data_IF_781636354001
#
_entry.id   IF_781636354001
#
_cell.length_a   1.000
_cell.length_b   1.000
_cell.length_c   1.000
_cell.angle_alpha   90.00
_cell.angle_beta   90.00
_cell.angle_gamma   90.00
#
_symmetry.space_group_name_H-M   'P 1'
#
loop_
_entity.id
_entity.type
_entity.pdbx_description
1 polymer ?
#
# COMPACT_ATOMS: atom_id res chain seq x y z
N UNK A 1 37.48 16.84 -5.87
CA UNK A 1 36.56 17.68 -6.40
C UNK A 1 35.20 17.40 -5.49
N UNK A 2 34.56 18.46 -4.72
CA UNK A 2 33.61 18.15 -4.09
C UNK A 2 32.35 17.82 -4.29
N UNK A 3 31.31 17.55 -4.12
CA UNK A 3 29.85 17.42 -3.86
C UNK A 3 28.90 16.47 -3.13
N UNK A 4 29.50 16.18 -1.74
CA UNK A 4 28.78 15.42 -1.14
C UNK A 4 27.72 16.34 -0.50
N UNK A 5 26.51 17.03 -1.13
CA UNK A 5 25.84 17.64 -0.42
C UNK A 5 24.47 16.68 0.11
N UNK A 6 24.94 17.02 1.45
CA UNK A 6 24.21 17.03 2.30
C UNK A 6 22.67 16.45 1.79
N UNK A 7 21.75 15.46 2.09
CA UNK A 7 20.54 15.61 1.33
C UNK A 7 19.55 16.88 2.23
N UNK A 8 19.69 17.81 1.02
CA UNK A 8 19.45 19.04 1.63
C UNK A 8 17.79 18.39 2.34
N UNK A 9 16.61 19.60 3.29
CA UNK A 9 16.02 19.55 4.09
C UNK A 9 14.31 19.00 2.86
N UNK A 10 14.83 19.93 1.85
CA UNK A 10 13.54 20.13 0.65
C UNK A 10 13.58 18.63 0.35
N UNK A 11 14.81 17.81 0.10
CA UNK A 11 14.98 16.91 -0.52
C UNK A 11 14.28 15.57 0.09
N UNK A 12 14.28 15.61 1.66
CA UNK A 12 13.41 14.83 2.70
C UNK A 12 12.38 15.14 2.86
N UNK A 13 11.63 16.42 2.48
CA UNK A 13 9.95 17.04 2.12
C UNK A 13 9.49 16.04 1.13
N UNK A 14 10.50 16.51 0.06
CA UNK A 14 9.96 15.95 -1.38
C UNK A 14 9.26 14.30 -0.98
N UNK A 15 10.48 13.29 -0.71
CA UNK A 15 10.05 12.08 -0.67
C UNK A 15 8.92 11.99 0.35
N UNK A 16 8.85 12.18 1.30
CA UNK A 16 7.59 12.34 2.15
C UNK A 16 6.33 12.78 1.50
N UNK A 17 6.48 13.44 0.61
CA UNK A 17 5.38 14.23 -0.02
C UNK A 17 4.49 12.98 -0.58
N UNK A 18 5.90 12.72 -1.96
CA UNK A 18 5.45 11.71 -2.76
C UNK A 18 4.76 10.59 -2.06
N UNK A 19 5.88 10.03 -0.82
CA UNK A 19 5.67 8.70 -0.25
C UNK A 19 3.70 8.85 0.28
N UNK A 20 3.44 10.15 1.08
CA UNK A 20 1.77 10.11 0.96
C UNK A 20 1.09 10.17 -0.16
N UNK A 21 1.65 11.04 -1.46
CA UNK A 21 0.92 10.97 -2.68
C UNK A 21 0.75 9.49 -3.58
N UNK A 22 1.59 8.88 -2.89
CA UNK A 22 1.65 7.46 -3.45
C UNK A 22 0.33 6.71 -2.58
N UNK A 23 0.25 7.09 -1.67
CA UNK A 23 -0.61 6.29 -0.98
C UNK A 23 -1.68 6.53 -0.72
N UNK A 24 -2.13 7.91 -0.79
CA UNK A 24 -3.42 8.54 -1.19
C UNK A 24 -4.05 7.79 -2.44
N UNK A 25 -3.18 8.05 -3.43
CA UNK A 25 -3.92 7.59 -4.85
C UNK A 25 -3.92 6.31 -4.33
N UNK A 26 -3.72 5.33 -4.41
CA UNK A 26 -3.65 3.75 -4.08
C UNK A 26 -5.15 3.59 -2.99
N UNK A 27 -5.41 4.59 -2.19
CA UNK A 27 -6.35 4.41 -1.26
C UNK A 27 -7.74 4.88 -1.45
N UNK A 28 -7.48 5.66 -2.69
CA UNK A 28 -9.13 6.36 -3.53
C UNK A 28 -9.25 5.55 -4.08
N UNK A 29 -8.28 4.63 -5.04
CA UNK A 29 -8.35 3.48 -6.20
C UNK A 29 -9.41 2.70 -5.65
N UNK A 30 -8.74 2.37 -4.07
CA UNK A 30 -9.23 0.57 -3.24
C UNK A 30 -10.80 1.53 -3.60
N UNK A 31 -11.40 2.76 -2.40
CA UNK A 31 -12.08 3.59 -2.33
C UNK A 31 -13.20 3.45 -3.36
N UNK A 32 -12.82 3.94 -4.55
CA UNK A 32 -13.40 3.85 -5.27
C UNK A 32 -14.34 2.41 -6.49
N UNK A 33 -12.93 1.83 -6.52
CA UNK A 33 -13.27 0.28 -6.76
C UNK A 33 -14.32 -0.53 -6.09
N UNK A 34 -14.09 -0.07 -4.54
CA UNK A 34 -15.08 -0.71 -3.79
C UNK A 34 -16.15 -0.66 -3.90
N UNK A 35 -16.77 1.13 -4.13
CA UNK A 35 -17.67 2.13 -4.30
C UNK A 35 -18.57 1.35 -5.55
N UNK A 36 -17.86 1.39 -6.32
CA UNK A 36 -18.39 0.91 -7.82
C UNK A 36 -19.27 -0.52 -8.12
N UNK A 37 -17.65 -1.54 -6.74
CA UNK A 37 -18.50 -3.01 -6.98
C UNK A 37 -19.68 -2.83 -6.05
N UNK A 38 -19.92 -2.36 -4.44
CA UNK A 38 -20.97 -2.58 -4.03
C UNK A 38 -21.85 -1.53 -4.10
N UNK A 39 -21.72 -0.17 -4.50
CA UNK A 39 -22.93 0.36 -5.00
C UNK A 39 -23.28 0.73 -6.12
N UNK A 40 -22.73 1.06 -7.07
CA UNK A 40 -22.87 1.50 -8.40
C UNK A 40 -23.47 0.17 -8.96
N UNK A 41 -22.76 -0.78 -9.15
CA UNK A 41 -23.12 -1.94 -9.82
C UNK A 41 -23.73 -2.93 -8.98
N UNK A 42 -24.18 -2.67 -7.81
CA UNK A 42 -25.70 -3.36 -7.13
C UNK A 42 -26.61 -3.13 -7.46
N UNK A 43 -27.28 -4.76 -7.85
CA UNK A 43 -28.47 -4.70 -8.37
C UNK A 43 -29.49 -4.14 -7.22
N UNK A 44 -30.94 -3.84 -7.44
CA UNK A 44 -31.51 -3.03 -7.14
C UNK A 44 -31.84 -4.04 -5.35
N UNK A 45 -31.27 -2.95 -4.18
CA UNK A 45 -31.36 -3.28 -2.95
C UNK A 45 -29.44 -3.66 -2.04
N UNK A 46 -28.50 -3.35 -3.14
CA UNK A 46 -27.26 -2.88 -2.43
C UNK A 46 -27.05 -3.92 -1.32
N UNK A 47 -26.18 -4.76 -2.19
CA UNK A 47 -25.37 -6.03 -1.87
C UNK A 47 -24.75 -7.15 -2.54
N UNK A 48 -24.22 -7.95 -1.99
CA UNK A 48 -23.39 -8.70 -2.69
C UNK A 48 -24.95 -9.99 -3.58
N UNK A 49 -24.60 -10.06 -5.04
CA UNK A 49 -25.21 -10.84 -5.69
C UNK A 49 -24.93 -12.50 -5.37
N UNK A 50 -25.80 -12.67 -4.85
CA UNK A 50 -25.87 -14.39 -4.05
C UNK A 50 -26.61 -14.91 -5.05
N UNK A 51 -27.99 -14.68 -5.26
CA UNK A 51 -28.73 -15.60 -5.78
C UNK A 51 -28.89 -14.95 -7.59
N UNK A 52 -29.15 -13.65 -7.44
CA UNK A 52 -29.34 -12.76 -8.89
C UNK A 52 -28.58 -12.31 -9.92
N UNK A 53 -27.31 -13.28 -9.77
CA UNK A 53 -26.11 -13.58 -10.78
C UNK A 53 -26.20 -13.78 -11.99
N UNK A 54 -27.55 -14.65 -12.10
CA UNK A 54 -28.11 -15.40 -13.27
C UNK A 54 -29.43 -14.27 -14.19
N UNK A 55 -29.44 -13.09 -13.35
CA UNK A 55 -30.69 -12.14 -14.40
C UNK A 55 -29.97 -10.94 -14.85
N UNK A 56 -28.30 -10.54 -14.75
CA UNK A 56 -27.80 -9.56 -14.81
C UNK A 56 -27.05 -9.75 -16.32
N UNK A 57 -27.69 -8.00 -16.80
CA UNK A 57 -26.92 -8.22 -18.21
C UNK A 57 -25.32 -8.65 -18.45
N UNK A 58 -24.92 -9.53 -19.26
CA UNK A 58 -23.67 -10.25 -19.37
C UNK A 58 -22.46 -8.67 -19.12
N UNK A 59 -22.83 -7.51 -19.83
CA UNK A 59 -22.09 -6.23 -19.95
C UNK A 59 -21.47 -6.06 -18.38
N UNK A 60 -22.48 -5.87 -18.02
CA UNK A 60 -22.69 -5.35 -16.43
C UNK A 60 -21.69 -6.25 -14.89
N UNK A 61 -21.93 -7.56 -15.56
CA UNK A 61 -21.28 -8.46 -14.96
C UNK A 61 -19.33 -8.68 -14.90
N UNK A 62 -19.19 -8.12 -16.27
CA UNK A 62 -17.99 -8.32 -16.65
C UNK A 62 -17.29 -6.96 -16.36
N UNK A 63 -18.11 -5.63 -16.19
CA UNK A 63 -17.45 -4.84 -15.64
C UNK A 63 -17.31 -4.41 -14.26
N UNK A 64 -18.39 -5.23 -13.57
CA UNK A 64 -17.91 -5.45 -12.01
C UNK A 64 -16.50 -6.33 -11.86
N UNK A 65 -16.50 -7.16 -12.53
CA UNK A 65 -15.04 -8.23 -12.44
C UNK A 65 -14.20 -7.16 -12.29
N UNK A 66 -13.93 -6.21 -13.49
CA UNK A 66 -13.10 -5.33 -14.00
C UNK A 66 -12.62 -4.77 -12.99
N UNK A 67 -13.51 -3.82 -12.66
CA UNK A 67 -13.63 -3.15 -10.73
C UNK A 67 -13.10 -4.01 -9.94
N UNK A 68 -13.40 -5.29 -9.43
CA UNK A 68 -12.54 -6.00 -8.45
C UNK A 68 -11.08 -6.37 -8.94
N UNK A 69 -11.32 -6.77 -9.56
CA UNK A 69 -9.36 -6.84 -10.66
C UNK A 69 -8.79 -5.57 -9.86
N UNK A 70 -9.33 -3.74 -10.56
CA UNK A 70 -8.48 -2.91 -9.94
C UNK A 70 -8.39 -2.94 -8.88
N UNK A 71 -9.65 -3.33 -8.04
CA UNK A 71 -9.52 -3.01 -6.52
C UNK A 71 -8.06 -4.23 -5.76
N UNK A 72 -8.05 -5.20 -6.49
CA UNK A 72 -6.87 -5.99 -5.95
C UNK A 72 -5.51 -6.26 -6.60
N UNK A 73 -5.76 -5.47 -7.64
CA UNK A 73 -4.23 -4.92 -7.98
C UNK A 73 -3.84 -3.53 -6.98
N UNK A 74 -4.62 -2.60 -6.93
CA UNK A 74 -4.56 -1.46 -5.96
C UNK A 74 -4.42 -2.00 -4.69
N UNK A 75 -4.94 -2.96 -4.20
CA UNK A 75 -4.32 -3.45 -2.82
C UNK A 75 -3.33 -4.15 -2.43
N UNK A 76 -2.88 -4.79 -3.89
CA UNK A 76 -1.66 -5.54 -3.65
C UNK A 76 -0.53 -4.04 -4.19
N UNK A 77 -0.50 -3.87 -4.68
CA UNK A 77 -0.09 -2.54 -5.05
C UNK A 77 -0.06 -1.91 -3.57
N UNK A 78 -0.32 -1.08 -3.32
CA UNK A 78 -0.26 -0.65 -1.55
C UNK A 78 0.49 -1.69 -0.86
N UNK A 79 0.28 -2.62 -0.74
CA UNK A 79 0.58 -3.93 0.54
C UNK A 79 2.07 -4.01 -0.15
N UNK A 80 2.69 -4.40 -1.29
CA UNK A 80 4.17 -4.45 -1.55
C UNK A 80 4.77 -3.23 -1.25
N UNK A 81 3.48 -1.71 -1.65
CA UNK A 81 4.62 -0.08 -1.52
C UNK A 81 4.78 -0.29 0.12
N UNK A 82 4.03 -0.76 0.93
CA UNK A 82 3.95 -0.66 2.45
C UNK A 82 4.92 -1.52 3.36
N UNK A 83 5.18 -2.40 2.07
CA UNK A 83 6.24 -3.62 2.87
C UNK A 83 7.75 -2.65 2.41
N UNK A 84 7.81 -2.50 1.34
CA UNK A 84 8.77 -2.05 0.89
C UNK A 84 9.31 -0.56 1.73
N UNK A 85 8.69 0.42 1.84
CA UNK A 85 8.69 1.20 2.31
C UNK A 85 8.69 1.38 4.02
N UNK A 86 7.98 0.52 4.93
CA UNK A 86 8.02 0.91 5.97
C UNK A 86 8.79 -0.51 6.85
N UNK A 87 8.63 -1.59 6.24
CA UNK A 87 9.04 -3.18 6.57
C UNK A 87 10.51 -2.69 6.37
N UNK A 88 11.31 -2.43 5.45
CA UNK A 88 12.99 -2.27 4.81
C UNK A 88 13.26 -1.57 6.11
N UNK A 89 13.16 -0.14 6.35
CA UNK A 89 14.18 0.68 7.36
C UNK A 89 13.66 0.34 9.05
N UNK A 90 12.30 -0.05 9.00
CA UNK A 90 12.57 -1.15 10.39
C UNK A 90 13.33 -2.19 10.85
N UNK A 91 13.72 -2.81 9.77
CA UNK A 91 14.03 -3.93 10.00
C UNK A 91 15.48 -3.53 10.59
N UNK A 92 16.25 -2.63 9.49
CA UNK A 92 17.37 -1.97 9.40
C UNK A 92 17.69 -1.00 10.55
N UNK A 93 16.99 -0.65 11.22
CA UNK A 93 17.08 0.06 12.46
C UNK A 93 17.28 -1.43 13.54
N UNK A 94 16.41 -2.24 13.35
CA UNK A 94 16.81 -3.20 14.42
C UNK A 94 18.20 -4.19 14.52
N UNK A 95 18.33 -4.80 12.84
CA UNK A 95 20.12 -5.25 13.43
C UNK A 95 21.07 -4.38 13.60
N UNK A 96 21.16 -3.06 13.97
CA UNK A 96 21.79 -2.11 14.53
C UNK A 96 22.44 -2.17 15.75
N UNK A 97 20.48 -1.93 16.32
CA UNK A 97 20.50 -1.89 17.98
C UNK A 97 20.93 -3.15 18.37
N UNK A 98 21.02 -4.33 17.43
CA UNK A 98 21.28 -5.42 18.16
C UNK A 98 22.87 -5.23 18.20
N UNK A 99 23.42 -5.06 17.09
CA UNK A 99 25.10 -4.84 16.87
C UNK A 99 25.68 -4.47 18.38
N UNK A 100 24.79 -3.12 18.28
CA UNK A 100 25.51 -2.25 19.38
C UNK A 100 25.20 -3.01 21.31
N UNK A 101 24.03 -3.43 21.15
CA UNK A 101 24.10 -4.48 22.36
C UNK A 101 25.27 -5.76 22.80
N UNK A 102 25.50 -6.66 21.45
CA UNK A 102 26.66 -7.74 21.40
C UNK A 102 27.91 -6.71 21.41
N UNK A 103 28.11 -5.22 20.77
CA UNK A 103 29.39 -5.30 21.62
C UNK A 103 29.81 -4.73 22.73
N UNK A 104 28.59 -4.26 23.39
CA UNK A 104 28.93 -3.87 24.76
C UNK A 104 29.04 -4.97 25.86
N UNK A 105 28.25 -6.21 25.52
CA UNK A 105 28.52 -7.49 26.32
C UNK A 105 30.10 -8.04 25.75
N UNK A 106 30.59 -8.33 24.59
CA UNK A 106 32.07 -8.63 24.72
C UNK A 106 33.27 -7.67 25.35
N UNK A 107 32.68 -6.09 25.68
CA UNK A 107 33.73 -5.50 26.14
C UNK A 107 33.68 -5.72 27.60
N UNK A 108 32.58 -6.19 27.84
CA UNK A 108 32.11 -6.66 29.67
C UNK A 108 32.54 -7.96 30.08
N UNK A 109 33.35 -9.01 29.11
CA UNK A 109 33.77 -9.98 29.39
C UNK A 109 35.06 -9.70 30.35
N UNK A 110 35.72 -10.04 31.64
CA UNK A 110 37.01 -9.76 32.19
C UNK A 110 37.85 -10.78 31.95
#
# INVERSE_FOLDING_TARGET
MDSTKAPSTIARVALRLVHWAIIINFAIEIVYAAYMIFVVFAHQGGGPLWTRALTIPHEKMVTRRLYAIEFWLAFVGLAIYLALTEIGPRLARQRRQDESIGQDRSQNQP
#
